data_IF_719484866120
#
_entry.id   IF_719484866120
#
_cell.length_a   1.000
_cell.length_b   1.000
_cell.length_c   1.000
_cell.angle_alpha   90.00
_cell.angle_beta   90.00
_cell.angle_gamma   90.00
#
_symmetry.space_group_name_H-M   'P 1'
#
loop_
_entity.id
_entity.type
_entity.pdbx_description
1 polymer ?
#
# COMPACT_ATOMS: atom_id res chain seq x y z
N UNK A 1 9.82 10.44 -22.80
CA UNK A 1 9.80 10.72 -21.47
C UNK A 1 8.92 8.97 -21.54
N UNK A 2 9.45 8.70 -20.18
CA UNK A 2 8.52 7.33 -19.94
C UNK A 2 6.91 7.18 -19.55
N UNK A 3 5.79 7.05 -20.14
CA UNK A 3 4.49 6.72 -19.40
C UNK A 3 4.21 6.18 -18.72
N UNK A 4 3.99 6.79 -17.48
CA UNK A 4 3.26 6.45 -16.42
C UNK A 4 2.75 5.25 -16.42
N UNK A 5 3.20 4.27 -15.65
CA UNK A 5 2.10 3.13 -15.95
C UNK A 5 1.17 2.96 -15.03
N UNK A 6 0.15 2.66 -15.26
CA UNK A 6 -0.90 2.82 -14.17
C UNK A 6 -1.50 1.54 -13.26
N UNK A 7 -0.48 0.76 -12.54
CA UNK A 7 0.06 0.19 -11.65
C UNK A 7 -0.49 0.52 -10.01
N UNK A 8 -1.31 -0.09 -9.70
CA UNK A 8 -1.80 0.49 -8.25
C UNK A 8 -0.43 -0.34 -7.39
N UNK A 9 -0.21 0.67 -5.98
CA UNK A 9 0.89 0.46 -5.21
C UNK A 9 0.19 -0.98 -4.65
N UNK A 10 1.60 -1.91 -4.57
CA UNK A 10 1.47 -2.79 -3.74
C UNK A 10 1.65 -3.19 -2.09
N UNK A 11 2.32 -1.97 -2.29
CA UNK A 11 2.67 -1.99 -0.31
C UNK A 11 1.07 -1.04 0.26
N UNK A 12 1.02 -1.29 1.55
CA UNK A 12 0.26 0.06 2.25
C UNK A 12 0.37 1.09 1.82
N UNK A 13 -0.14 2.16 1.95
CA UNK A 13 0.02 3.85 1.94
C UNK A 13 0.96 3.88 2.76
N UNK A 14 0.90 3.75 4.06
CA UNK A 14 1.93 3.88 5.18
C UNK A 14 3.62 3.48 5.25
N UNK A 15 3.38 2.29 4.74
CA UNK A 15 4.47 1.78 4.18
C UNK A 15 5.30 2.50 2.89
N UNK A 16 4.14 2.82 2.26
CA UNK A 16 4.62 3.10 0.80
C UNK A 16 5.38 4.65 0.93
N UNK A 17 4.79 5.55 1.54
CA UNK A 17 5.03 7.09 1.99
C UNK A 17 5.92 6.88 3.14
N UNK A 18 6.23 6.02 3.66
CA UNK A 18 7.25 6.17 4.63
C UNK A 18 8.74 5.26 3.92
N UNK A 19 8.59 4.85 2.83
CA UNK A 19 9.47 4.24 1.77
C UNK A 19 10.07 3.19 2.67
N UNK A 20 9.27 1.93 3.10
CA UNK A 20 9.77 0.74 3.93
C UNK A 20 9.12 -0.35 3.15
N UNK A 21 9.60 -1.25 3.68
CA UNK A 21 8.97 -2.51 2.96
C UNK A 21 8.26 -2.95 4.08
N UNK A 22 7.18 -3.07 2.77
CA UNK A 22 5.78 -3.85 3.38
C UNK A 22 5.61 -5.89 3.16
N UNK A 23 5.38 -5.88 4.50
CA UNK A 23 5.28 -7.90 4.09
C UNK A 23 3.95 -8.13 3.25
N UNK A 24 2.96 -7.01 3.13
CA UNK A 24 1.73 -7.16 2.59
C UNK A 24 0.32 -8.11 3.14
N UNK A 25 0.49 -8.18 4.12
CA UNK A 25 -0.17 -9.00 5.20
C UNK A 25 -1.31 -7.92 5.21
N UNK A 26 -2.87 -8.27 5.38
CA UNK A 26 -4.06 -7.37 5.74
C UNK A 26 -4.21 -7.34 7.49
N UNK A 27 -3.49 -6.44 8.18
CA UNK A 27 -2.97 -5.45 8.42
C UNK A 27 -1.41 -6.22 8.23
N UNK A 28 -0.60 -5.35 7.64
CA UNK A 28 0.74 -5.28 7.35
C UNK A 28 1.56 -5.72 9.02
N UNK A 29 2.42 -6.72 9.34
CA UNK A 29 3.20 -6.71 10.65
C UNK A 29 3.75 -5.56 10.78
N UNK A 30 4.65 -4.76 10.08
CA UNK A 30 4.74 -3.33 10.93
C UNK A 30 3.36 -2.27 11.22
N UNK A 31 3.07 -2.29 10.71
CA UNK A 31 1.49 -1.85 10.87
C UNK A 31 0.79 -2.60 12.32
N UNK A 32 0.96 -3.38 12.66
CA UNK A 32 0.96 -4.25 13.56
C UNK A 32 1.43 -3.66 15.17
N UNK A 33 3.01 -3.74 14.88
CA UNK A 33 4.13 -3.44 15.71
C UNK A 33 3.86 -2.19 15.73
N UNK A 34 3.65 -1.45 15.70
CA UNK A 34 3.42 0.07 15.33
C UNK A 34 2.57 0.77 16.19
N UNK A 35 0.85 -0.24 16.08
CA UNK A 35 -0.27 0.32 16.55
C UNK A 35 -0.83 0.89 15.55
N UNK A 36 -0.90 1.06 14.09
CA UNK A 36 -1.31 1.95 12.98
C UNK A 36 -1.71 0.98 12.47
N UNK A 37 -2.43 -0.36 12.95
CA UNK A 37 -3.64 -1.53 11.86
C UNK A 37 -4.08 -0.34 11.34
N UNK A 38 -5.35 0.26 12.04
CA UNK A 38 -6.23 1.37 11.67
C UNK A 38 -6.00 2.73 10.47
N UNK A 39 -4.92 2.75 10.06
CA UNK A 39 -4.05 3.43 8.99
C UNK A 39 -3.06 2.68 8.01
N UNK A 40 -3.24 1.37 8.37
CA UNK A 40 -2.89 0.46 7.01
C UNK A 40 -3.75 0.34 5.84
N UNK A 41 -3.61 1.24 5.24
CA UNK A 41 -4.78 1.22 3.64
C UNK A 41 -4.02 0.47 2.86
N UNK A 42 -4.79 -0.06 1.72
CA UNK A 42 -3.92 -0.68 -0.01
C UNK A 42 -4.68 -0.03 -0.67
N UNK A 43 -3.95 0.41 -1.80
CA UNK A 43 -5.07 0.80 -3.15
C UNK A 43 -5.16 -0.33 -3.66
N UNK A 44 -6.91 -0.46 -4.29
CA UNK A 44 -7.43 -0.93 -4.83
C UNK A 44 -7.57 -0.88 -6.34
N UNK A 45 -7.22 -1.46 -7.00
CA UNK A 45 -7.43 -1.26 -8.29
C UNK A 45 -8.53 -2.19 -8.85
N UNK A 46 -10.04 -0.89 -8.75
CA UNK A 46 -11.09 -1.54 -9.23
C UNK A 46 -11.12 -1.41 -10.74
N UNK A 47 -11.43 -2.82 -11.86
CA UNK A 47 -11.08 -2.90 -12.78
C UNK A 47 -12.39 -2.26 -13.65
N UNK A 48 -13.36 -2.14 -13.10
CA UNK A 48 -14.89 -1.04 -13.37
C UNK A 48 -14.35 0.67 -13.82
N UNK A 49 -13.52 0.89 -13.33
CA UNK A 49 -12.95 2.64 -13.47
C UNK A 49 -12.03 3.02 -14.44
N UNK A 50 -11.69 1.83 -15.17
CA UNK A 50 -10.26 1.68 -15.78
C UNK A 50 -10.69 2.06 -17.48
#
# INVERSE_FOLDING_TARGET
RKRRRNRTTQSCLNCHTSKRKCDRKRPCQRCIQLGLTGLCVYEIDDPALR
#
